data_IF_788921573653
#
_entry.id   IF_788921573653
#
_cell.length_a   1.000
_cell.length_b   1.000
_cell.length_c   1.000
_cell.angle_alpha   90.00
_cell.angle_beta   90.00
_cell.angle_gamma   90.00
#
_symmetry.space_group_name_H-M   'P 1'
#
loop_
_entity.id
_entity.type
_entity.pdbx_description
1 polymer ?
#
# COMPACT_ATOMS: atom_id res chain seq x y z
N UNK A 1 -38.29 -53.42 11.76
CA UNK A 1 -39.48 -52.69 12.19
C UNK A 1 -39.23 -51.14 12.45
N UNK A 2 -40.06 -51.24 11.30
CA UNK A 2 -41.35 -50.38 11.43
C UNK A 2 -41.75 -49.52 12.78
N UNK A 3 -42.05 -48.14 12.80
CA UNK A 3 -43.23 -47.66 12.62
C UNK A 3 -43.34 -46.01 12.82
N UNK A 4 -43.13 -44.95 11.46
CA UNK A 4 -44.34 -44.47 11.54
C UNK A 4 -44.35 -43.01 12.10
N UNK A 5 -44.35 -41.87 11.56
CA UNK A 5 -45.35 -40.48 11.48
C UNK A 5 -46.51 -40.87 12.00
N UNK A 6 -47.19 -39.89 12.20
CA UNK A 6 -47.91 -38.67 11.58
C UNK A 6 -48.14 -37.70 12.26
N UNK A 7 -48.52 -36.42 11.51
CA UNK A 7 -48.90 -35.01 11.45
C UNK A 7 -50.36 -35.34 10.82
N UNK A 8 -51.10 -34.96 10.70
CA UNK A 8 -51.45 -33.14 10.65
C UNK A 8 -52.97 -32.61 11.58
N UNK A 9 -53.01 -31.75 11.81
CA UNK A 9 -54.04 -30.90 10.94
C UNK A 9 -54.90 -29.63 11.65
N UNK A 10 -55.11 -28.88 10.97
CA UNK A 10 -55.73 -27.46 10.47
C UNK A 10 -56.55 -27.53 11.52
N UNK A 11 -57.37 -26.05 11.88
CA UNK A 11 -58.05 -25.17 11.95
C UNK A 11 -58.63 -24.03 12.28
N UNK A 12 -58.80 -23.09 11.24
CA UNK A 12 -59.19 -21.51 11.47
C UNK A 12 -60.41 -22.15 11.96
N UNK A 13 -61.95 -21.67 12.02
CA UNK A 13 -62.20 -19.80 11.44
C UNK A 13 -62.77 -19.18 12.67
N UNK A 14 -62.88 -17.72 12.37
CA UNK A 14 -64.15 -16.70 12.18
C UNK A 14 -64.03 -15.40 13.26
N UNK A 15 -64.22 -14.94 12.64
CA UNK A 15 -65.20 -13.12 13.58
C UNK A 15 -66.64 -13.36 13.65
N UNK A 16 -66.78 -12.45 14.05
CA UNK A 16 -67.69 -11.27 13.67
C UNK A 16 -67.74 -10.28 14.20
N UNK A 17 -68.49 -8.81 13.39
CA UNK A 17 -68.87 -7.58 13.19
C UNK A 17 -69.87 -6.80 14.52
N UNK A 18 -69.61 -5.44 13.83
CA UNK A 18 -70.45 -4.50 14.58
C UNK A 18 -70.11 -3.70 15.87
N UNK A 19 -70.35 -2.72 16.54
CA UNK A 19 -70.95 -1.58 16.00
C UNK A 19 -70.51 -0.40 16.43
N UNK A 20 -70.98 0.51 15.43
CA UNK A 20 -70.23 2.07 15.86
C UNK A 20 -71.07 2.54 17.06
N UNK A 21 -70.62 3.80 17.86
CA UNK A 21 -71.08 4.44 18.57
C UNK A 21 -69.74 5.57 18.46
N UNK A 22 -70.06 7.17 17.76
CA UNK A 22 -69.46 8.06 17.81
C UNK A 22 -69.69 8.92 19.43
N UNK A 23 -68.86 9.41 19.58
CA UNK A 23 -68.89 10.38 20.87
C UNK A 23 -67.68 11.71 20.80
N UNK A 24 -67.65 12.75 20.59
CA UNK A 24 -66.82 13.28 20.78
C UNK A 24 -66.71 14.12 22.00
N UNK A 25 -65.40 14.63 22.45
CA UNK A 25 -65.32 15.42 23.32
C UNK A 25 -63.73 15.83 23.86
N UNK A 26 -63.19 17.53 23.23
CA UNK A 26 -62.38 18.15 24.15
C UNK A 26 -60.82 17.37 24.35
N UNK A 27 -60.30 17.99 23.77
CA UNK A 27 -59.01 18.04 24.22
C UNK A 27 -58.33 18.68 25.40
N UNK A 28 -57.22 18.19 26.30
CA UNK A 28 -56.15 19.47 26.79
C UNK A 28 -55.07 19.18 26.03
N UNK A 29 -54.04 19.69 25.49
CA UNK A 29 -53.06 19.82 24.84
C UNK A 29 -51.93 19.58 26.45
N UNK A 30 -51.26 18.31 26.45
CA UNK A 30 -49.95 18.17 27.05
C UNK A 30 -48.91 18.41 26.50
N UNK A 31 -48.19 19.20 26.83
CA UNK A 31 -46.82 19.46 26.25
C UNK A 31 -45.65 18.29 26.36
N UNK A 32 -45.60 17.04 26.03
CA UNK A 32 -44.64 16.35 26.10
C UNK A 32 -43.44 17.11 25.74
N UNK A 33 -42.53 17.38 26.90
CA UNK A 33 -41.24 17.22 26.37
C UNK A 33 -40.41 16.02 25.68
N UNK A 34 -40.37 15.86 24.36
CA UNK A 34 -39.77 14.69 24.49
C UNK A 34 -38.01 15.31 24.32
N UNK A 35 -37.43 14.60 25.12
CA UNK A 35 -35.61 14.65 25.03
C UNK A 35 -35.62 13.67 23.86
N UNK A 36 -35.39 14.44 22.66
CA UNK A 36 -34.58 13.56 21.50
C UNK A 36 -32.99 13.61 21.61
N UNK A 37 -32.22 12.57 22.32
CA UNK A 37 -31.32 12.89 21.96
C UNK A 37 -30.57 12.43 20.81
N UNK A 38 -30.52 13.60 20.02
CA UNK A 38 -29.99 13.95 18.53
C UNK A 38 -28.92 14.75 19.18
N UNK A 39 -27.78 13.80 19.14
CA UNK A 39 -26.24 13.80 19.37
C UNK A 39 -26.29 14.33 17.51
N UNK A 40 -26.82 15.69 16.67
CA UNK A 40 -26.21 15.75 15.42
C UNK A 40 -26.11 17.15 15.90
N UNK A 41 -24.64 17.35 15.31
CA UNK A 41 -24.41 18.71 15.23
C UNK A 41 -25.24 19.50 13.98
N UNK A 42 -25.70 21.10 13.96
CA UNK A 42 -26.25 21.85 13.27
C UNK A 42 -25.52 21.69 12.34
N UNK A 43 -25.79 21.02 10.84
CA UNK A 43 -25.44 21.36 9.77
C UNK A 43 -26.04 22.87 9.19
N UNK A 44 -24.60 23.66 9.77
CA UNK A 44 -25.15 25.17 9.01
C UNK A 44 -24.78 24.59 7.38
N UNK A 45 -25.31 25.66 6.53
CA UNK A 45 -25.66 25.34 5.23
C UNK A 45 -24.35 25.16 4.13
N UNK A 46 -24.55 24.33 3.47
CA UNK A 46 -23.71 24.21 2.45
C UNK A 46 -23.42 25.25 1.77
N UNK A 47 -21.84 25.64 1.73
CA UNK A 47 -20.52 26.34 0.61
C UNK A 47 -20.35 25.52 -0.26
N UNK A 48 -20.83 26.02 -1.75
CA UNK A 48 -20.34 25.09 -2.83
C UNK A 48 -18.41 25.10 -2.98
N UNK A 49 -17.96 23.89 -2.65
CA UNK A 49 -16.59 23.92 -2.23
C UNK A 49 -15.79 22.47 -1.90
N UNK A 50 -15.98 21.48 -2.51
CA UNK A 50 -15.47 20.06 -2.19
C UNK A 50 -13.81 20.01 -1.93
N UNK A 51 -13.98 20.38 -0.71
CA UNK A 51 -12.67 20.60 0.41
C UNK A 51 -12.73 19.98 1.50
N UNK A 52 -12.81 18.73 2.19
CA UNK A 52 -12.91 18.41 3.20
C UNK A 52 -12.36 19.11 3.99
N UNK A 53 -13.14 19.44 5.12
CA UNK A 53 -12.99 20.60 6.35
C UNK A 53 -11.36 19.86 7.33
N UNK A 54 -9.96 20.08 7.26
CA UNK A 54 -9.15 19.73 7.98
C UNK A 54 -9.38 19.25 9.54
N UNK A 55 -8.86 18.78 10.29
CA UNK A 55 -9.06 18.56 11.58
C UNK A 55 -9.07 19.80 12.55
N UNK A 56 -10.01 19.85 13.20
CA UNK A 56 -9.64 21.42 13.72
C UNK A 56 -8.66 20.69 15.19
N UNK A 57 -7.81 20.53 14.81
CA UNK A 57 -6.61 20.06 15.72
C UNK A 57 -5.57 20.85 16.15
N UNK A 58 -4.25 21.00 17.46
CA UNK A 58 -3.08 21.73 16.89
C UNK A 58 -2.35 21.42 15.45
N UNK A 59 -2.14 22.49 14.65
CA UNK A 59 -0.93 21.66 13.76
C UNK A 59 -0.23 20.90 14.79
N UNK A 60 0.86 19.99 14.06
CA UNK A 60 1.93 19.17 14.20
C UNK A 60 2.48 19.16 12.85
N UNK A 61 3.82 18.91 13.15
CA UNK A 61 4.85 18.53 12.10
C UNK A 61 5.27 17.45 12.06
N UNK A 62 4.98 16.47 10.62
CA UNK A 62 5.70 15.07 10.62
C UNK A 62 6.56 15.55 9.53
N UNK A 63 8.07 14.80 9.89
CA UNK A 63 8.92 14.23 8.41
C UNK A 63 8.89 13.18 7.64
N UNK A 64 8.49 12.74 6.37
CA UNK A 64 8.99 12.20 5.56
C UNK A 64 10.10 11.77 4.91
N UNK A 65 10.82 10.79 5.28
CA UNK A 65 12.38 10.61 4.87
C UNK A 65 12.21 8.82 3.67
N UNK A 66 12.43 9.22 2.76
CA UNK A 66 12.41 8.41 1.86
C UNK A 66 13.93 7.86 0.94
N UNK A 67 14.28 6.68 0.76
CA UNK A 67 15.02 6.29 -0.66
C UNK A 67 15.02 6.53 -1.29
N UNK A 68 14.20 7.31 -1.95
CA UNK A 68 13.91 7.66 -3.36
C UNK A 68 14.95 8.42 -4.52
N UNK A 69 15.35 7.68 -5.06
CA UNK A 69 16.09 8.39 -6.06
C UNK A 69 15.86 9.10 -6.87
N UNK A 70 16.32 10.13 -7.47
CA UNK A 70 15.89 11.60 -8.08
C UNK A 70 15.18 11.00 -9.49
N UNK A 71 13.96 11.46 -9.81
CA UNK A 71 13.35 10.64 -11.11
C UNK A 71 12.71 9.67 -11.25
N UNK A 72 12.73 8.89 -9.48
CA UNK A 72 11.93 7.53 -9.33
C UNK A 72 10.07 7.76 -9.18
N UNK A 73 9.57 8.35 -9.83
CA UNK A 73 7.82 8.45 -9.80
C UNK A 73 7.43 7.47 -9.22
N UNK A 74 7.66 5.97 -8.69
CA UNK A 74 7.23 5.27 -7.64
C UNK A 74 6.72 6.42 -6.46
N UNK A 75 7.64 7.18 -6.12
CA UNK A 75 6.92 7.90 -4.48
C UNK A 75 6.43 9.13 -4.88
N UNK A 76 5.86 9.52 -6.09
CA UNK A 76 5.10 10.26 -6.07
C UNK A 76 3.48 9.99 -5.40
N UNK A 77 3.24 8.52 -5.51
CA UNK A 77 2.02 7.88 -4.87
C UNK A 77 2.10 7.95 -3.38
N UNK A 78 3.16 7.54 -2.95
CA UNK A 78 3.60 7.68 -1.54
C UNK A 78 3.36 9.10 -0.79
N UNK A 79 4.09 9.93 -1.53
CA UNK A 79 4.09 11.43 -1.07
C UNK A 79 2.25 12.08 -1.33
N UNK A 80 1.87 11.59 -2.25
CA UNK A 80 0.19 12.06 -2.78
C UNK A 80 -0.66 11.25 -1.88
N UNK A 81 -0.64 10.19 -1.55
CA UNK A 81 -1.14 9.47 0.19
C UNK A 81 -0.57 10.15 1.31
N UNK A 82 0.41 10.36 1.74
CA UNK A 82 0.42 11.33 2.10
C UNK A 82 0.58 12.94 2.69
N UNK A 83 0.60 13.49 1.71
CA UNK A 83 -0.14 15.19 1.35
C UNK A 83 -1.30 14.95 1.96
N UNK A 84 -2.27 13.64 1.60
CA UNK A 84 -4.33 14.15 1.46
C UNK A 84 -4.36 13.77 2.78
N UNK A 85 -3.50 12.82 3.49
CA UNK A 85 -3.41 12.25 5.11
C UNK A 85 -3.18 14.03 5.66
N UNK A 86 -2.54 14.76 5.60
CA UNK A 86 -1.72 15.74 6.29
C UNK A 86 -2.78 16.65 6.02
N UNK A 87 -2.96 16.78 4.80
CA UNK A 87 -4.23 18.21 4.87
C UNK A 87 -6.01 17.48 5.43
N UNK A 88 -6.08 16.30 5.29
CA UNK A 88 -6.98 16.00 6.73
C UNK A 88 -6.69 16.29 7.56
N UNK A 89 -6.11 16.19 8.26
CA UNK A 89 -5.23 15.89 10.14
C UNK A 89 -4.71 16.78 10.49
N UNK A 90 -4.77 18.01 9.44
CA UNK A 90 -3.84 19.25 10.09
C UNK A 90 -2.40 19.07 10.48
N UNK A 91 -1.79 18.68 9.43
CA UNK A 91 -0.08 17.97 9.65
C UNK A 91 0.46 19.45 8.48
N UNK A 92 1.27 19.80 8.99
CA UNK A 92 2.82 20.47 7.96
C UNK A 92 3.47 19.04 7.61
N UNK A 93 3.09 18.56 6.77
CA UNK A 93 4.09 17.73 5.88
C UNK A 93 5.68 18.08 5.31
N UNK A 94 6.38 17.48 6.10
CA UNK A 94 8.04 17.70 5.68
C UNK A 94 8.49 16.55 4.78
N UNK A 95 8.81 16.33 3.66
CA UNK A 95 9.61 15.46 2.87
C UNK A 95 11.19 15.71 2.07
N UNK A 96 11.50 14.75 2.53
CA UNK A 96 12.92 14.81 2.02
C UNK A 96 13.50 12.93 1.34
N UNK A 97 14.42 13.16 0.49
CA UNK A 97 15.06 11.75 -0.28
C UNK A 97 16.19 11.34 -0.24
N UNK A 98 16.93 10.56 -0.07
CA UNK A 98 18.51 10.33 -0.57
C UNK A 98 18.60 8.49 -0.83
N UNK A 99 19.20 8.08 -1.67
CA UNK A 99 19.00 6.29 -2.13
C UNK A 99 19.94 5.98 -1.19
N UNK A 100 21.06 7.00 -1.22
CA UNK A 100 22.64 6.38 0.11
C UNK A 100 22.18 6.31 1.32
N UNK A 101 21.94 5.11 2.19
CA UNK A 101 21.79 4.91 3.37
C UNK A 101 22.17 6.32 4.37
N UNK A 102 23.46 6.04 4.45
CA UNK A 102 23.99 7.18 5.27
C UNK A 102 23.90 8.52 4.93
N UNK A 103 22.87 9.03 3.47
CA UNK A 103 22.98 10.74 3.42
C UNK A 103 21.17 10.37 3.97
N UNK A 104 20.27 9.54 3.72
CA UNK A 104 19.02 9.55 4.13
C UNK A 104 19.08 9.38 5.99
N UNK A 105 20.17 8.57 6.38
CA UNK A 105 20.41 8.53 8.07
C UNK A 105 20.70 10.44 8.45
N UNK A 106 21.50 11.42 7.75
CA UNK A 106 21.70 12.81 7.76
C UNK A 106 20.37 13.26 7.49
N UNK A 107 19.10 12.89 6.70
CA UNK A 107 18.42 13.49 6.47
C UNK A 107 17.40 13.74 7.94
N UNK A 108 17.14 12.36 8.14
CA UNK A 108 16.14 12.15 9.78
C UNK A 108 17.06 12.95 11.08
N UNK A 109 18.23 13.05 10.76
CA UNK A 109 19.31 13.60 12.32
C UNK A 109 18.68 15.34 11.89
N UNK A 110 18.12 15.97 10.44
CA UNK A 110 17.92 17.20 10.45
C UNK A 110 16.72 17.29 10.83
N UNK A 111 15.59 16.37 10.57
CA UNK A 111 14.38 16.26 11.43
C UNK A 111 14.41 16.36 12.60
N UNK A 112 14.94 15.54 13.63
CA UNK A 112 15.11 15.09 14.57
C UNK A 112 15.72 16.46 15.42
N UNK A 113 16.63 17.52 14.62
CA UNK A 113 17.08 18.38 15.26
C UNK A 113 16.09 19.46 15.54
N UNK A 114 15.09 19.47 14.01
CA UNK A 114 14.22 20.35 13.78
C UNK A 114 13.36 20.37 15.06
N UNK A 115 13.16 18.88 15.76
CA UNK A 115 12.30 19.06 16.64
C UNK A 115 10.52 18.73 16.01
N UNK A 116 10.80 17.87 15.39
CA UNK A 116 9.52 17.47 14.36
C UNK A 116 8.57 16.46 15.30
N UNK A 117 6.70 16.54 14.62
CA UNK A 117 6.27 15.72 16.30
C UNK A 117 6.53 14.03 15.70
N UNK A 118 6.82 14.11 14.78
CA UNK A 118 6.91 12.59 14.57
C UNK A 118 7.79 11.93 12.80
N UNK A 119 8.02 11.26 12.62
CA UNK A 119 9.24 10.39 11.36
C UNK A 119 8.48 9.43 10.93
N UNK A 120 8.07 9.37 9.50
CA UNK A 120 8.08 8.71 8.56
C UNK A 120 9.08 8.27 7.79
N UNK A 121 10.19 6.64 8.17
CA UNK A 121 11.21 6.32 7.07
C UNK A 121 11.15 5.07 6.70
N UNK A 122 11.46 4.94 5.30
CA UNK A 122 12.03 3.52 4.70
C UNK A 122 13.09 3.05 5.47
N UNK A 123 13.32 2.01 5.36
CA UNK A 123 14.08 0.94 5.41
C UNK A 123 15.07 0.34 4.78
N UNK A 124 15.06 0.56 3.52
CA UNK A 124 15.73 -0.21 2.67
C UNK A 124 16.95 -0.50 3.35
N UNK A 125 17.88 0.07 3.51
CA UNK A 125 19.53 0.06 4.40
C UNK A 125 19.20 -0.25 6.08
N UNK A 126 18.74 -0.70 6.83
CA UNK A 126 17.83 -0.72 8.20
C UNK A 126 19.87 -0.42 9.02
N UNK A 127 20.66 -1.17 8.85
CA UNK A 127 21.91 -1.12 9.56
C UNK A 127 22.39 0.61 9.45
N UNK A 128 21.97 1.34 8.18
CA UNK A 128 22.58 2.77 8.13
C UNK A 128 21.72 3.44 8.67
N UNK A 129 20.66 3.39 9.24
CA UNK A 129 19.80 4.01 10.09
C UNK A 129 19.37 3.94 11.44
N UNK A 130 20.04 2.43 11.90
CA UNK A 130 20.11 2.28 13.26
C UNK A 130 20.28 3.18 14.49
N UNK A 131 21.32 3.61 14.42
CA UNK A 131 21.89 4.63 15.54
C UNK A 131 20.96 6.30 15.88
N UNK A 132 20.55 6.98 14.58
CA UNK A 132 19.68 8.10 14.10
C UNK A 132 18.25 7.85 14.42
N UNK A 133 17.97 6.31 14.44
CA UNK A 133 16.79 5.65 14.43
C UNK A 133 16.21 5.91 16.29
N UNK A 134 17.61 5.34 16.93
CA UNK A 134 17.80 5.17 18.56
C UNK A 134 17.77 6.96 18.73
N UNK A 135 18.41 7.82 18.01
CA UNK A 135 18.48 8.86 18.86
C UNK A 135 16.79 9.44 18.46
N UNK A 136 16.43 9.88 17.61
CA UNK A 136 14.93 9.99 17.32
C UNK A 136 14.01 9.19 18.57
N UNK A 137 14.47 8.00 18.98
CA UNK A 137 13.96 7.48 20.83
C UNK A 137 14.14 8.12 21.96
N UNK A 138 15.69 8.61 21.84
CA UNK A 138 16.13 9.34 22.78
C UNK A 138 15.41 10.65 22.72
N UNK A 139 14.85 11.57 21.81
CA UNK A 139 14.73 12.94 21.84
C UNK A 139 13.03 12.02 21.80
N UNK A 140 12.08 11.20 22.23
CA UNK A 140 10.59 10.94 22.45
C UNK A 140 10.19 11.17 21.03
N UNK A 141 10.29 11.14 19.63
CA UNK A 141 10.02 11.43 17.97
C UNK A 141 9.34 10.12 17.75
N UNK A 142 8.19 9.59 18.16
CA UNK A 142 7.55 8.57 17.62
C UNK A 142 8.13 8.16 16.10
N UNK A 143 8.57 6.92 15.80
CA UNK A 143 8.22 6.71 14.62
C UNK A 143 7.98 5.56 13.78
N UNK A 144 6.97 5.73 12.20
CA UNK A 144 6.72 4.62 11.87
C UNK A 144 7.40 4.90 10.51
N UNK A 145 7.63 3.56 9.77
CA UNK A 145 8.08 3.30 8.56
C UNK A 145 7.61 2.42 7.77
N UNK A 146 7.95 2.63 6.71
CA UNK A 146 6.93 2.30 5.32
C UNK A 146 7.72 1.57 3.95
N UNK A 147 7.12 0.63 3.13
CA UNK A 147 7.45 0.30 2.25
C UNK A 147 8.65 -0.77 2.35
N UNK A 148 9.50 -0.94 2.76
CA UNK A 148 10.70 -1.49 3.12
C UNK A 148 11.10 -1.58 4.67
N UNK A 149 11.58 -3.16 5.32
CA UNK A 149 11.93 -3.23 6.66
C UNK A 149 11.26 -3.73 7.37
N UNK A 150 10.14 -4.51 7.01
CA UNK A 150 9.12 -5.16 7.86
C UNK A 150 9.48 -5.88 8.79
N UNK A 151 10.58 -6.52 8.77
CA UNK A 151 11.36 -7.46 9.41
C UNK A 151 12.10 -6.53 10.80
N UNK A 152 12.61 -5.16 10.49
CA UNK A 152 13.35 -4.57 11.18
C UNK A 152 12.79 -3.35 12.03
N UNK A 153 11.65 -3.24 12.03
CA UNK A 153 11.51 -1.81 12.08
C UNK A 153 10.90 -1.78 13.37
N UNK A 154 10.59 -2.99 14.57
CA UNK A 154 10.13 -2.80 15.90
C UNK A 154 11.76 -2.73 16.40
N UNK A 155 12.43 -3.31 16.06
CA UNK A 155 14.36 -3.60 16.52
C UNK A 155 14.70 -2.58 16.34
N UNK A 156 14.56 -1.68 15.94
CA UNK A 156 14.63 -0.10 15.46
C UNK A 156 14.19 0.98 16.13
N UNK A 157 12.94 0.81 16.90
CA UNK A 157 12.30 1.64 17.73
C UNK A 157 10.68 1.95 17.48
N UNK A 158 10.82 1.35 16.00
CA UNK A 158 9.07 2.03 14.87
C UNK A 158 8.34 1.50 15.90
N UNK A 159 6.85 2.37 15.70
CA UNK A 159 5.77 1.46 16.56
C UNK A 159 5.24 0.61 14.95
N UNK A 160 5.09 0.98 14.56
CA UNK A 160 3.76 0.56 13.44
C UNK A 160 4.86 0.44 12.03
N UNK A 161 4.12 -0.38 11.20
CA UNK A 161 4.90 -0.29 9.66
C UNK A 161 3.76 -0.64 8.67
N UNK A 162 3.48 0.13 7.44
CA UNK A 162 3.12 -0.07 6.54
C UNK A 162 4.17 -0.10 5.43
N UNK A 163 3.59 -1.74 4.90
CA UNK A 163 4.11 -2.09 3.62
C UNK A 163 3.66 -3.37 2.95
N UNK A 164 4.59 -4.19 2.15
CA UNK A 164 4.44 -5.31 1.69
C UNK A 164 5.16 -6.43 2.52
N UNK A 165 4.29 -8.06 2.74
CA UNK A 165 5.41 -8.53 3.32
C UNK A 165 6.41 -8.85 1.54
N UNK A 166 7.49 -8.51 1.80
CA UNK A 166 8.12 -9.16 0.02
C UNK A 166 8.81 -10.23 0.43
N UNK A 167 8.96 -11.34 1.19
CA UNK A 167 9.05 -12.54 0.88
C UNK A 167 8.00 -13.03 0.72
N UNK A 168 6.60 -13.05 0.67
CA UNK A 168 5.61 -13.49 -0.06
C UNK A 168 5.00 -12.87 -1.04
N UNK A 169 5.40 -11.74 -1.41
CA UNK A 169 5.59 -11.19 -2.43
C UNK A 169 5.66 -11.79 -3.68
N UNK A 170 7.21 -11.90 -3.49
CA UNK A 170 8.33 -12.65 -4.42
C UNK A 170 7.44 -14.14 -4.50
N UNK A 171 7.30 -14.73 -3.12
CA UNK A 171 6.59 -16.19 -3.43
C UNK A 171 5.58 -16.13 -4.60
N UNK A 172 4.35 -15.16 -4.20
CA UNK A 172 3.75 -14.85 -5.19
C UNK A 172 3.68 -15.10 -6.89
N UNK A 173 4.67 -14.14 -6.74
CA UNK A 173 4.68 -13.93 -7.98
C UNK A 173 5.57 -14.96 -8.47
N UNK A 174 6.24 -15.89 -8.03
CA UNK A 174 7.03 -17.10 -8.31
C UNK A 174 6.16 -18.40 -8.82
N UNK A 175 4.97 -18.34 -7.78
CA UNK A 175 3.84 -19.26 -8.02
C UNK A 175 3.08 -18.81 -9.12
N UNK A 176 2.51 -17.56 -9.41
CA UNK A 176 1.79 -17.07 -10.80
C UNK A 176 2.61 -17.61 -11.82
N UNK A 177 4.11 -17.60 -11.93
CA UNK A 177 5.02 -17.74 -13.40
C UNK A 177 4.79 -19.74 -13.26
N UNK A 178 4.98 -19.85 -12.57
CA UNK A 178 4.51 -21.69 -12.34
C UNK A 178 3.46 -21.89 -12.77
N UNK A 179 2.15 -21.33 -12.60
CA UNK A 179 0.57 -21.82 -12.96
C UNK A 179 0.66 -21.84 -14.30
N UNK A 180 1.93 -20.40 -14.68
CA UNK A 180 2.00 -20.37 -16.04
C UNK A 180 2.89 -21.74 -17.33
N UNK A 181 2.99 -22.45 -16.01
CA UNK A 181 4.54 -23.27 -16.62
C UNK A 181 5.81 -22.81 -17.11
N UNK A 182 6.23 -21.47 -16.51
CA UNK A 182 7.69 -20.77 -16.34
C UNK A 182 7.91 -21.72 -15.09
N UNK A 183 9.58 -21.91 -15.98
CA UNK A 183 10.31 -22.09 -14.60
C UNK A 183 12.13 -21.57 -14.37
N UNK A 184 12.22 -21.21 -15.40
CA UNK A 184 13.67 -20.29 -15.56
C UNK A 184 13.41 -18.71 -15.40
N UNK A 185 12.68 -17.62 -14.36
CA UNK A 185 12.97 -16.63 -14.56
C UNK A 185 14.05 -15.99 -13.99
N UNK A 186 14.62 -14.72 -14.87
CA UNK A 186 15.52 -13.82 -14.00
C UNK A 186 14.67 -12.92 -13.30
N UNK A 187 15.21 -12.22 -12.04
CA UNK A 187 14.33 -11.37 -11.01
C UNK A 187 16.00 -10.58 -11.25
N UNK A 188 14.96 -9.17 -11.81
CA UNK A 188 16.07 -8.05 -11.75
C UNK A 188 16.09 -6.99 -10.49
N UNK A 189 17.34 -7.22 -9.97
CA UNK A 189 17.65 -5.76 -8.60
C UNK A 189 17.87 -4.50 -8.99
N UNK A 190 17.37 -3.94 -9.13
CA UNK A 190 17.72 -2.16 -9.91
C UNK A 190 18.49 -1.47 -8.52
N UNK A 191 18.65 -2.26 -7.07
CA UNK A 191 19.32 -1.49 -6.12
C UNK A 191 19.70 -2.60 -5.15
N UNK A 192 20.96 -2.86 -5.20
CA UNK A 192 21.63 -3.70 -4.62
C UNK A 192 21.69 -3.51 -3.53
N UNK A 193 21.47 -4.44 -2.28
CA UNK A 193 21.55 -4.47 -0.75
C UNK A 193 19.94 -3.70 -0.28
N UNK A 194 19.26 -3.61 -0.96
CA UNK A 194 17.75 -3.18 -1.02
C UNK A 194 16.92 -4.33 -0.35
N UNK A 195 16.98 -4.70 0.96
CA UNK A 195 16.30 -5.55 1.70
C UNK A 195 14.94 -6.12 1.11
N UNK A 196 13.97 -5.40 0.82
CA UNK A 196 13.09 -5.58 0.18
C UNK A 196 13.30 -6.38 -1.31
N UNK A 197 13.46 -5.55 -1.78
CA UNK A 197 13.97 -6.49 -3.18
C UNK A 197 15.08 -7.64 -3.26
N UNK A 198 15.71 -7.64 -2.32
CA UNK A 198 16.34 -9.18 -1.98
C UNK A 198 15.21 -9.81 -1.59
N UNK A 199 14.52 -9.44 -0.63
CA UNK A 199 13.62 -10.60 -0.32
C UNK A 199 12.56 -10.71 -1.56
N UNK A 200 12.33 -10.51 -2.41
CA UNK A 200 11.55 -10.38 -3.79
C UNK A 200 11.97 -11.63 -3.97
N UNK A 201 13.27 -11.23 -4.65
CA UNK A 201 13.98 -12.23 -5.73
C UNK A 201 14.19 -13.20 -4.85
N UNK A 202 14.31 -13.40 -3.37
CA UNK A 202 14.70 -15.03 -2.49
C UNK A 202 13.28 -15.22 -2.37
N UNK A 203 12.10 -15.12 -2.62
CA UNK A 203 10.70 -15.46 -2.71
C UNK A 203 10.31 -15.71 -3.96
N UNK A 204 11.10 -15.38 -4.96
CA UNK A 204 10.42 -15.74 -6.43
C UNK A 204 11.21 -17.09 -6.27
N UNK A 205 12.56 -17.16 -5.99
CA UNK A 205 13.66 -18.19 -5.91
C UNK A 205 13.08 -19.28 -5.27
N UNK A 206 12.38 -19.73 -3.87
CA UNK A 206 11.76 -20.04 -3.39
C UNK A 206 10.83 -20.93 -3.91
N UNK A 207 9.66 -20.41 -4.90
CA UNK A 207 8.47 -20.72 -5.64
C UNK A 207 9.40 -21.80 -6.46
N UNK A 208 10.57 -20.97 -7.21
CA UNK A 208 11.07 -21.59 -8.60
C UNK A 208 12.65 -21.24 -8.35
N UNK A 209 13.14 -22.48 -7.90
CA UNK A 209 14.48 -22.67 -7.90
C UNK A 209 15.73 -22.36 -8.86
N UNK A 210 15.24 -22.25 -10.37
CA UNK A 210 16.03 -22.35 -11.39
C UNK A 210 15.87 -20.45 -11.44
N UNK A 211 15.74 -19.73 -10.45
CA UNK A 211 15.40 -18.55 -10.47
C UNK A 211 17.11 -17.78 -10.54
N UNK A 212 17.26 -17.00 -11.59
CA UNK A 212 18.67 -16.44 -11.58
C UNK A 212 18.15 -14.57 -11.17
N UNK A 213 19.21 -14.59 -10.46
CA UNK A 213 19.54 -12.89 -10.15
C UNK A 213 20.03 -11.94 -11.18
N UNK A 214 19.59 -10.90 -10.96
CA UNK A 214 20.25 -9.56 -12.22
C UNK A 214 20.63 -8.67 -11.42
N UNK A 215 21.79 -8.29 -11.12
CA UNK A 215 21.55 -6.71 -10.73
C UNK A 215 22.19 -5.68 -11.94
N UNK A 216 21.27 -4.88 -11.47
CA UNK A 216 21.32 -3.60 -12.78
C UNK A 216 20.96 -1.96 -12.20
N UNK A 217 21.92 -1.39 -12.37
CA UNK A 217 22.19 0.13 -11.77
C UNK A 217 20.74 0.95 -12.15
N UNK A 218 19.73 0.63 -11.46
CA UNK A 218 18.65 1.74 -11.87
C UNK A 218 19.04 2.87 -12.02
N UNK A 219 19.90 3.79 -11.40
CA UNK A 219 19.93 5.02 -11.85
C UNK A 219 20.05 5.42 -13.03
N UNK A 220 20.64 4.59 -13.77
CA UNK A 220 20.66 4.48 -15.43
C UNK A 220 20.09 3.28 -16.51
N UNK A 221 18.98 3.49 -16.91
CA UNK A 221 18.44 2.97 -17.66
C UNK A 221 18.84 2.56 -18.72
N UNK A 222 19.73 3.28 -19.49
CA UNK A 222 20.28 2.82 -20.71
C UNK A 222 21.46 1.41 -19.88
N UNK A 223 21.47 1.57 -18.73
CA UNK A 223 22.69 0.52 -18.29
C UNK A 223 21.32 -0.53 -18.11
N UNK A 224 20.57 -0.63 -16.93
CA UNK A 224 19.29 -1.40 -17.11
C UNK A 224 18.94 -1.95 -18.54
N UNK A 225 18.75 -1.21 -19.22
CA UNK A 225 18.12 -2.22 -20.73
C UNK A 225 19.60 -3.35 -21.06
N UNK A 226 20.68 -2.35 -21.63
CA UNK A 226 21.72 -2.97 -21.66
C UNK A 226 21.85 -4.47 -21.23
N UNK A 227 22.19 -4.35 -20.02
CA UNK A 227 22.18 -5.36 -19.32
C UNK A 227 21.06 -6.62 -19.37
N UNK A 228 20.10 -6.16 -18.99
CA UNK A 228 19.09 -6.79 -19.70
C UNK A 228 19.21 -7.73 -21.19
N UNK A 229 19.34 -7.30 -21.97
CA UNK A 229 19.40 -7.37 -23.40
C UNK A 229 20.27 -8.26 -23.29
N UNK A 230 21.48 -7.88 -23.11
CA UNK A 230 22.56 -8.90 -23.18
C UNK A 230 22.47 -10.14 -22.15
N UNK A 231 21.98 -10.28 -21.08
CA UNK A 231 21.34 -11.15 -20.27
C UNK A 231 20.77 -12.17 -20.85
N UNK A 232 19.32 -11.42 -21.43
CA UNK A 232 18.33 -12.45 -22.44
C UNK A 232 19.34 -13.02 -23.75
N UNK A 233 20.11 -12.45 -24.37
CA UNK A 233 20.67 -13.10 -25.15
C UNK A 233 21.53 -14.33 -24.92
N UNK A 234 21.88 -14.20 -23.86
CA UNK A 234 23.22 -15.52 -23.06
C UNK A 234 22.53 -16.28 -22.77
N UNK A 235 20.67 -16.03 -21.81
CA UNK A 235 20.09 -16.79 -20.76
C UNK A 235 18.81 -17.66 -21.84
N UNK A 236 19.34 -18.74 -22.93
CA UNK A 236 18.73 -19.32 -24.06
C UNK A 236 17.26 -20.45 -23.26
N UNK A 237 17.82 -20.47 -21.99
CA UNK A 237 16.32 -21.71 -21.12
C UNK A 237 15.89 -20.48 -19.96
N UNK A 238 16.22 -18.91 -20.19
CA UNK A 238 15.08 -18.25 -19.53
C UNK A 238 13.98 -17.65 -20.25
N UNK A 239 12.82 -18.18 -19.39
CA UNK A 239 11.49 -18.32 -20.28
C UNK A 239 10.67 -17.08 -19.94
N UNK A 240 11.05 -16.48 -17.93
CA UNK A 240 10.75 -15.13 -17.85
C UNK A 240 11.44 -14.09 -17.39
N UNK A 241 11.23 -12.76 -17.16
CA UNK A 241 12.15 -11.90 -16.89
C UNK A 241 11.31 -11.08 -15.91
N UNK A 242 11.49 -10.46 -14.30
CA UNK A 242 10.61 -9.92 -13.59
C UNK A 242 11.44 -8.33 -13.23
N UNK A 243 10.85 -7.46 -13.45
CA UNK A 243 10.64 -6.47 -13.05
C UNK A 243 10.81 -5.98 -11.73
N UNK A 244 10.96 -5.29 -10.48
CA UNK A 244 10.80 -5.18 -9.11
C UNK A 244 10.16 -3.53 -9.12
N UNK A 245 9.93 -3.04 -10.41
CA UNK A 245 8.82 -1.76 -10.65
C UNK A 245 8.73 -1.48 -11.61
N UNK A 246 7.57 -0.80 -12.12
CA UNK A 246 7.27 -0.01 -12.84
C UNK A 246 8.03 0.39 -14.04
N UNK A 247 8.39 1.39 -13.80
CA UNK A 247 9.46 2.46 -15.16
C UNK A 247 10.95 1.11 -15.01
N UNK A 248 11.34 -0.03 -14.43
CA UNK A 248 12.20 -1.27 -14.82
C UNK A 248 11.65 -2.02 -15.77
N UNK A 249 10.30 -2.54 -15.45
CA UNK A 249 9.83 -3.79 -16.27
C UNK A 249 9.47 -2.86 -17.73
N UNK A 250 8.90 -1.85 -17.86
CA UNK A 250 8.58 -0.79 -18.94
C UNK A 250 9.90 -0.92 -19.78
N UNK A 251 11.28 -1.09 -19.37
CA UNK A 251 12.59 -1.05 -19.85
C UNK A 251 13.02 -2.40 -19.93
N UNK A 252 12.49 -3.66 -19.57
CA UNK A 252 13.05 -4.39 -20.02
C UNK A 252 12.32 -5.11 -20.96
N UNK A 253 10.67 -4.56 -21.30
CA UNK A 253 9.78 -5.52 -22.12
C UNK A 253 10.95 -4.53 -23.73
N UNK A 254 11.37 -3.41 -23.47
CA UNK A 254 11.75 -2.81 -24.60
C UNK A 254 13.49 -3.82 -24.39
N UNK A 255 14.19 -4.02 -23.74
CA UNK A 255 15.38 -5.81 -23.84
C UNK A 255 15.00 -6.35 -24.48
N UNK A 256 13.96 -7.10 -24.08
CA UNK A 256 13.25 -8.07 -24.61
C UNK A 256 13.18 -8.04 -26.14
N UNK A 257 12.56 -7.56 -26.14
CA UNK A 257 12.70 -6.86 -27.98
C UNK A 257 13.64 -6.95 -28.90
N UNK A 258 15.06 -5.79 -27.94
CA UNK A 258 16.19 -5.75 -28.41
C UNK A 258 16.98 -7.12 -28.35
N UNK A 259 16.31 -7.72 -27.68
CA UNK A 259 17.50 -9.12 -27.58
C UNK A 259 16.64 -10.47 -28.47
N UNK A 260 15.52 -10.08 -28.88
CA UNK A 260 14.64 -10.95 -29.68
C UNK A 260 14.28 -12.09 -28.80
N UNK A 261 14.16 -12.04 -27.50
CA UNK A 261 13.74 -12.94 -26.92
C UNK A 261 11.91 -13.63 -26.37
N UNK A 262 11.85 -14.60 -26.33
CA UNK A 262 10.48 -15.19 -26.33
C UNK A 262 9.99 -14.99 -24.80
N UNK A 263 11.19 -14.53 -23.52
CA UNK A 263 10.54 -14.48 -22.42
C UNK A 263 9.36 -13.92 -21.92
N UNK A 264 8.59 -14.33 -21.25
CA UNK A 264 7.20 -13.66 -20.62
C UNK A 264 7.66 -12.47 -19.57
N UNK A 265 7.03 -11.37 -19.85
CA UNK A 265 7.74 -10.38 -18.52
C UNK A 265 6.77 -10.03 -17.61
N UNK A 266 6.92 -9.97 -16.38
CA UNK A 266 6.45 -9.95 -15.07
C UNK A 266 6.69 -8.98 -14.53
N UNK A 267 6.35 -8.09 -13.56
CA UNK A 267 6.06 -6.79 -12.55
C UNK A 267 5.97 -6.54 -11.27
N UNK A 268 6.78 -5.91 -10.51
CA UNK A 268 5.88 -5.57 -9.12
C UNK A 268 6.14 -4.04 -9.31
N UNK A 269 5.11 -3.21 -8.45
CA UNK A 269 4.37 -2.15 -8.44
C UNK A 269 3.83 -1.75 -9.63
N UNK A 270 2.88 -0.65 -9.93
CA UNK A 270 2.51 -0.39 -10.64
C UNK A 270 2.25 1.09 -11.62
N UNK A 271 2.14 1.55 -12.61
CA UNK A 271 1.55 3.28 -13.29
C UNK A 271 1.07 2.88 -14.27
N UNK A 272 0.68 3.76 -14.72
CA UNK A 272 -0.76 3.92 -15.89
C UNK A 272 0.05 3.11 -16.90
N UNK A 273 1.11 3.08 -17.77
CA UNK A 273 1.71 2.49 -18.46
C UNK A 273 2.07 1.28 -18.25
N UNK A 274 2.48 0.75 -17.42
CA UNK A 274 2.26 -0.69 -16.61
C UNK A 274 1.07 -1.61 -17.15
N UNK A 275 -0.13 -0.96 -15.99
CA UNK A 275 -1.42 -1.37 -16.34
C UNK A 275 -2.09 -1.13 -17.70
N UNK A 276 -1.65 -0.87 -18.71
CA UNK A 276 -2.15 -0.81 -19.54
C UNK A 276 -1.33 -1.93 -20.76
N UNK A 277 -0.24 -2.53 -20.26
CA UNK A 277 0.72 -3.42 -20.68
C UNK A 277 0.00 -4.59 -20.52
N UNK A 278 -0.47 -4.57 -18.85
CA UNK A 278 -1.21 -5.99 -18.46
C UNK A 278 -2.73 -5.86 -19.29
N UNK A 279 -3.44 -4.96 -19.26
CA UNK A 279 -4.57 -4.61 -20.10
C UNK A 279 -3.86 -5.59 -21.54
N UNK A 280 -3.15 -5.15 -22.11
CA UNK A 280 -2.62 -5.47 -23.94
C UNK A 280 -2.07 -6.79 -23.82
N UNK A 281 -1.68 -7.57 -22.52
CA UNK A 281 -1.49 -9.02 -22.36
C UNK A 281 0.11 -8.61 -22.43
N UNK A 282 1.03 -7.91 -22.74
CA UNK A 282 2.67 -7.96 -23.43
C UNK A 282 3.19 -7.83 -21.83
N UNK A 283 2.81 -7.47 -20.48
CA UNK A 283 3.09 -7.90 -18.87
C UNK A 283 1.91 -9.19 -18.74
N UNK A 284 2.83 -9.81 -18.20
CA UNK A 284 1.96 -11.08 -17.79
C UNK A 284 0.77 -10.67 -16.36
N UNK A 285 1.03 -10.23 -15.34
CA UNK A 285 1.04 -9.65 -14.49
C UNK A 285 2.05 -8.37 -13.59
N UNK A 286 1.15 -7.91 -12.22
CA UNK A 286 2.23 -7.31 -11.91
C UNK A 286 1.49 -7.69 -9.93
N UNK A 287 2.58 -7.42 -8.94
CA UNK A 287 2.53 -7.04 -8.03
C UNK A 287 2.51 -5.99 -7.03
N UNK A 288 1.03 -5.44 -6.83
CA UNK A 288 1.05 -4.05 -6.47
C UNK A 288 1.05 -4.04 -5.12
N UNK A 289 1.87 -3.01 -4.14
CA UNK A 289 1.69 -2.96 -2.88
C UNK A 289 0.99 -1.66 -2.44
N UNK A 290 -0.08 -1.00 -3.24
CA UNK A 290 -0.48 -0.48 -2.55
C UNK A 290 0.08 1.22 -1.80
N UNK A 291 0.90 1.81 -2.73
CA UNK A 291 1.89 2.56 -2.41
C UNK A 291 1.31 4.07 -2.09
N UNK A 292 0.13 4.61 -2.12
CA UNK A 292 -0.31 5.72 -1.62
C UNK A 292 -1.16 5.39 -0.60
N UNK A 293 -1.31 4.03 -0.20
CA UNK A 293 -2.10 3.72 1.37
C UNK A 293 -0.33 3.28 2.04
N UNK A 294 0.60 3.06 1.83
CA UNK A 294 1.62 3.12 2.85
C UNK A 294 1.84 4.80 3.29
N UNK A 295 1.64 5.87 1.98
CA UNK A 295 2.05 6.95 2.68
C UNK A 295 0.51 7.87 3.60
N UNK A 296 -0.33 7.26 2.93
CA UNK A 296 -1.67 7.77 3.85
C UNK A 296 -1.66 7.48 5.50
N UNK A 297 -1.21 6.41 5.56
CA UNK A 297 -1.98 5.05 6.76
C UNK A 297 -0.30 5.69 7.60
N UNK A 298 1.08 6.35 7.08
CA UNK A 298 2.06 6.74 7.79
C UNK A 298 1.70 7.89 8.72
N UNK A 299 1.31 8.77 7.50
CA UNK A 299 0.96 10.38 8.80
C UNK A 299 -0.15 10.21 9.36
N UNK A 300 -1.45 9.22 9.07
CA UNK A 300 -2.53 9.08 9.63
C UNK A 300 -2.06 8.69 11.06
N UNK A 301 -1.59 7.58 11.62
CA UNK A 301 -1.02 6.52 12.43
C UNK A 301 0.15 7.66 13.10
N UNK A 302 0.48 8.65 12.46
CA UNK A 302 1.35 9.29 13.73
C UNK A 302 0.71 10.86 14.14
N UNK A 303 -0.19 10.79 13.31
CA UNK A 303 -1.44 11.87 14.04
C UNK A 303 -1.96 11.60 15.14
N UNK A 304 -2.72 10.12 14.83
CA UNK A 304 -3.39 9.82 15.92
C UNK A 304 -2.67 8.88 17.30
N UNK A 305 -1.11 8.88 17.00
CA UNK A 305 -0.09 8.79 18.19
C UNK A 305 -0.33 9.73 19.02
N UNK A 306 -0.19 11.45 18.13
CA UNK A 306 0.10 12.13 18.79
C UNK A 306 -1.12 12.52 19.41
N UNK A 307 -2.56 12.30 18.95
CA UNK A 307 -3.66 12.61 19.70
C UNK A 307 -4.08 11.73 20.84
N UNK A 308 -3.12 11.16 20.91
CA UNK A 308 -4.11 9.73 22.26
C UNK A 308 -2.75 8.51 22.50
N UNK A 309 -1.85 8.68 21.92
CA UNK A 309 -0.74 7.58 22.07
C UNK A 309 -1.01 5.97 21.50
N UNK A 310 -2.38 6.16 20.17
CA UNK A 310 -2.70 5.38 19.24
C UNK A 310 -1.31 4.50 18.95
N UNK A 311 -1.69 3.27 18.13
CA UNK A 311 -0.27 2.39 18.08
C UNK A 311 -1.36 1.03 17.18
N UNK A 312 -1.25 1.54 15.75
CA UNK A 312 -2.10 0.36 14.70
C UNK A 312 -1.05 -0.82 15.25
N UNK A 313 -1.62 -1.84 14.16
CA UNK A 313 -0.79 -2.79 14.04
C UNK A 313 -0.64 -4.18 14.99
N UNK A 314 -0.60 -3.64 16.62
CA UNK A 314 -0.52 -4.05 17.24
C UNK A 314 0.97 -5.00 17.55
N UNK A 315 2.50 -4.30 17.10
CA UNK A 315 3.34 -4.91 16.73
C UNK A 315 3.81 -5.89 15.78
N UNK A 316 2.73 -5.59 15.14
CA UNK A 316 3.33 -6.52 13.23
C UNK A 316 2.51 -5.28 12.99
N UNK A 317 3.23 -5.74 11.02
CA UNK A 317 2.97 -5.03 9.97
C UNK A 317 1.82 -5.15 9.54
N UNK A 318 1.74 -3.88 9.26
CA UNK A 318 0.19 -3.30 8.62
C UNK A 318 0.27 -3.47 7.03
N UNK A 319 -0.19 -4.45 6.37
CA UNK A 319 0.17 -5.09 5.36
C UNK A 319 -0.61 -4.32 4.13
N UNK A 320 -0.45 -3.26 2.89
CA UNK A 320 -0.70 -2.70 2.09
C UNK A 320 -0.26 -3.93 0.78
N UNK A 321 0.02 -4.59 0.74
CA UNK A 321 0.18 -6.18 -0.34
C UNK A 321 0.62 -7.02 0.18
N UNK A 322 0.75 -8.12 -0.57
CA UNK A 322 0.70 -8.34 -1.94
C UNK A 322 -0.50 -8.40 -2.12
N UNK A 323 -0.82 -7.64 -4.04
CA UNK A 323 -2.00 -7.80 -4.43
C UNK A 323 -1.59 -7.84 -5.81
N UNK A 324 -2.44 -9.49 -6.71
CA UNK A 324 -2.11 -9.60 -7.80
C UNK A 324 -3.09 -8.36 -8.88
N UNK A 325 -2.54 -8.27 -10.07
CA UNK A 325 -2.90 -7.38 -10.65
C UNK A 325 -2.52 -8.13 -12.24
N UNK A 326 -3.65 -8.81 -13.04
CA UNK A 326 -3.72 -9.40 -14.17
C UNK A 326 -5.07 -9.06 -15.27
N UNK A 327 -4.59 -9.75 -15.86
CA UNK A 327 -6.05 -9.42 -17.49
C UNK A 327 -7.28 -9.70 -16.73
N UNK A 328 -7.38 -10.29 -15.96
CA UNK A 328 -8.39 -10.47 -14.90
C UNK A 328 -9.06 -9.38 -14.40
N UNK A 329 -8.14 -8.40 -13.83
CA UNK A 329 -8.56 -7.12 -13.14
C UNK A 329 -8.12 -6.01 -13.12
N UNK A 330 -6.99 -5.81 -14.07
CA UNK A 330 -6.57 -4.72 -14.84
C UNK A 330 -6.90 -3.70 -15.32
N UNK A 331 -8.29 -3.86 -15.76
CA UNK A 331 -9.33 -2.57 -16.16
C UNK A 331 -9.98 -2.22 -14.87
N UNK A 332 -10.23 -2.92 -14.07
CA UNK A 332 -10.75 -2.17 -13.22
C UNK A 332 -9.77 -0.74 -12.12
N UNK A 333 -8.59 -1.12 -12.17
CA UNK A 333 -7.37 -0.30 -11.34
C UNK A 333 -6.49 0.78 -12.64
N UNK A 334 -7.11 0.72 -13.93
CA UNK A 334 -6.01 1.42 -14.67
C UNK A 334 -6.35 2.46 -14.94
N UNK A 335 -8.10 3.44 -14.11
CA UNK A 335 -8.30 4.65 -14.30
C UNK A 335 -7.36 5.10 -13.08
N UNK A 336 -6.91 4.59 -11.58
CA UNK A 336 -6.73 4.90 -10.45
C UNK A 336 -5.27 4.96 -10.81
N UNK A 337 -4.63 3.52 -11.84
CA UNK A 337 -3.41 4.02 -11.81
C UNK A 337 -2.63 5.25 -12.73
N UNK A 338 -3.58 5.66 -13.66
CA UNK A 338 -3.58 6.90 -14.75
C UNK A 338 -3.10 8.55 -13.91
N UNK A 339 -4.63 8.26 -12.32
CA UNK A 339 -5.09 8.93 -11.89
C UNK A 339 -3.36 9.06 -10.85
N UNK A 340 -2.46 8.34 -10.35
CA UNK A 340 -1.33 8.19 -9.45
C UNK A 340 -1.95 7.90 -8.15
N UNK A 341 -3.23 7.41 -8.18
CA UNK A 341 -3.34 6.58 -6.77
C UNK A 341 -2.97 5.29 -6.79
N UNK A 342 -3.02 4.58 -7.69
CA UNK A 342 -2.56 3.48 -7.87
C UNK A 342 -0.86 2.91 -8.64
#
# INVERSE_FOLDING_TARGET
MTARRPSPENLRPRAPRRLLAAAALLVPAMALAGCSSEGGRETTAAGEGGGGQAAQTEQIKIAMITHAAPGDTFWDRIRAGAEEASAKDNVEFLYASDPEGGRQAQLVQQYIDQGVDGIAVTLAKPDALRDVLAQAEEAGIPVVTLNAGENEFEDLGAFAHFGSDEQLAGQTAGERLKEEGLQHPICVIQEQGHVGLEARCAGVKEALPETEILYVQGTDMTQVSSTATAKLQASTEADSIIGLGAPYTMTLLEAKESAGSDATVASFDMNGDLAQAVVDGDVLFTIDQQPWLQGYMSVDSLWQNHRGAFRIGGGQPTLTGPAVVDSSNAEDVLEYANEGIR
#
